data_IF_822629784674
#
_entry.id   IF_822629784674
#
_cell.length_a   1.000
_cell.length_b   1.000
_cell.length_c   1.000
_cell.angle_alpha   90.00
_cell.angle_beta   90.00
_cell.angle_gamma   90.00
#
_symmetry.space_group_name_H-M   'P 1'
#
loop_
_entity.id
_entity.type
_entity.pdbx_description
1 polymer ?
#
# COMPACT_ATOMS: atom_id res chain seq x y z
N UNK A 1 -7.89 17.15 18.50
CA UNK A 1 -7.36 17.68 17.50
C UNK A 1 -5.45 17.13 18.07
N UNK A 2 -5.10 16.13 17.20
CA UNK A 2 -3.84 15.25 17.20
C UNK A 2 -3.13 16.75 16.24
N UNK A 3 -1.94 17.30 16.86
CA UNK A 3 -1.05 18.34 16.41
C UNK A 3 -0.25 17.53 15.57
N UNK A 4 -0.81 17.79 14.54
CA UNK A 4 0.21 17.01 12.99
C UNK A 4 1.51 17.59 12.98
N UNK A 5 2.17 18.54 13.44
CA UNK A 5 3.49 18.81 14.01
C UNK A 5 4.74 17.48 14.14
N UNK A 6 3.74 16.73 14.90
CA UNK A 6 4.48 15.16 15.60
C UNK A 6 4.01 14.28 14.78
N UNK A 7 3.60 14.50 13.45
CA UNK A 7 3.47 13.17 12.46
C UNK A 7 4.22 13.43 11.02
N UNK A 8 4.95 12.28 11.11
CA UNK A 8 5.86 12.64 9.74
C UNK A 8 5.29 13.02 8.72
N UNK A 9 5.19 14.54 7.81
CA UNK A 9 4.42 14.44 6.69
C UNK A 9 4.55 13.79 5.21
N UNK A 10 3.94 12.52 4.52
CA UNK A 10 4.65 12.39 3.36
C UNK A 10 5.42 13.08 2.74
N UNK A 11 6.31 12.21 1.84
CA UNK A 11 6.88 13.19 0.83
C UNK A 11 6.38 12.91 -0.68
N UNK A 12 6.74 13.59 -1.56
CA UNK A 12 6.62 13.36 -3.39
C UNK A 12 6.44 12.32 -3.57
N UNK A 13 5.85 12.07 -4.17
CA UNK A 13 5.18 10.40 -4.61
C UNK A 13 4.69 10.75 -6.33
N UNK A 14 5.82 9.80 -7.34
CA UNK A 14 5.51 9.92 -8.99
C UNK A 14 4.82 8.70 -8.85
N UNK A 15 4.28 7.59 -9.15
CA UNK A 15 4.28 6.35 -9.26
C UNK A 15 4.94 5.73 -10.65
N UNK A 16 6.02 5.84 -10.64
CA UNK A 16 7.07 5.52 -11.38
C UNK A 16 7.01 4.16 -11.84
N UNK A 17 6.43 3.55 -12.87
CA UNK A 17 5.98 1.81 -12.88
C UNK A 17 7.86 1.42 -13.28
N UNK A 18 8.03 0.10 -12.91
CA UNK A 18 8.89 -0.79 -12.98
C UNK A 18 10.26 -0.64 -11.99
N UNK A 19 9.81 0.22 -10.79
CA UNK A 19 11.15 0.06 -9.88
C UNK A 19 10.34 -0.56 -8.69
N UNK A 20 10.32 -1.46 -7.78
CA UNK A 20 9.79 -2.38 -7.46
C UNK A 20 11.09 -2.11 -6.51
N UNK A 21 11.10 -0.43 -5.74
CA UNK A 21 12.10 -0.54 -4.72
C UNK A 21 11.71 -0.08 -3.19
N UNK A 22 10.37 -0.68 -3.42
CA UNK A 22 10.10 -0.25 -1.89
C UNK A 22 9.22 0.99 -1.49
N UNK A 23 9.43 1.79 -2.49
CA UNK A 23 8.86 3.05 -2.07
C UNK A 23 7.83 3.14 -1.71
N UNK A 24 6.29 2.88 -2.42
CA UNK A 24 5.47 2.69 -2.51
C UNK A 24 4.78 2.09 -1.46
N UNK A 25 5.35 1.00 -0.93
CA UNK A 25 5.17 0.21 0.92
C UNK A 25 5.14 1.36 1.93
N UNK A 26 6.57 1.64 1.77
CA UNK A 26 7.12 2.72 2.73
C UNK A 26 6.26 4.25 2.11
N UNK A 27 5.73 5.09 1.13
CA UNK A 27 5.67 5.89 1.25
C UNK A 27 3.90 6.03 1.64
N UNK A 28 3.07 4.81 0.86
CA UNK A 28 1.77 4.50 1.98
C UNK A 28 1.56 4.38 3.13
N UNK A 29 2.47 3.62 3.52
CA UNK A 29 2.33 3.82 5.33
C UNK A 29 2.02 5.31 6.08
N UNK A 30 3.20 5.95 5.70
CA UNK A 30 3.33 6.95 6.14
C UNK A 30 2.16 8.06 5.62
N UNK A 31 1.65 7.80 4.47
CA UNK A 31 0.42 8.55 3.70
C UNK A 31 -0.72 8.36 4.64
N UNK A 32 -1.12 6.68 5.05
CA UNK A 32 -2.08 6.42 5.37
C UNK A 32 -2.12 7.12 7.26
N UNK A 33 -1.05 7.05 7.32
CA UNK A 33 -0.81 7.68 9.29
C UNK A 33 -0.81 9.07 9.21
N UNK A 34 -0.76 9.61 8.34
CA UNK A 34 -1.25 11.26 8.08
C UNK A 34 -2.26 11.39 7.79
N UNK A 35 -3.44 10.55 6.85
CA UNK A 35 -4.51 10.62 7.38
C UNK A 35 -5.38 10.22 7.89
N UNK A 36 -4.71 9.19 8.48
CA UNK A 36 -5.15 8.85 10.20
C UNK A 36 -5.57 9.96 11.29
N UNK A 37 -4.55 10.95 10.81
CA UNK A 37 -4.13 12.01 11.72
C UNK A 37 -4.76 13.02 11.90
N UNK A 38 -5.28 13.18 10.48
CA UNK A 38 -6.47 14.21 10.04
C UNK A 38 -7.99 13.85 10.70
N UNK A 39 -8.37 12.06 10.24
CA UNK A 39 -9.60 12.02 10.50
C UNK A 39 -9.30 10.70 10.77
N UNK A 40 -9.63 9.95 11.57
CA UNK A 40 -9.72 8.34 12.27
C UNK A 40 -10.77 7.87 11.12
N UNK A 41 -11.59 8.16 10.35
CA UNK A 41 -12.14 7.58 9.27
C UNK A 41 -11.91 7.31 8.15
N UNK A 42 -10.55 7.82 7.83
CA UNK A 42 -9.80 7.19 7.09
C UNK A 42 -9.43 5.99 6.74
N UNK A 43 -9.34 5.33 7.97
CA UNK A 43 -8.72 4.23 8.28
C UNK A 43 -9.06 3.14 7.42
N UNK A 44 -10.12 3.35 7.86
CA UNK A 44 -12.02 2.29 7.21
C UNK A 44 -11.69 2.74 5.90
N UNK A 45 -12.22 3.71 5.47
CA UNK A 45 -12.28 4.31 4.19
C UNK A 45 -11.32 4.30 3.45
N UNK A 46 -10.42 4.41 3.33
CA UNK A 46 -9.31 4.15 2.74
C UNK A 46 -8.82 2.43 2.40
N UNK A 47 -8.86 2.12 3.11
CA UNK A 47 -8.47 0.24 3.29
C UNK A 47 -10.18 -0.20 2.09
N UNK A 48 -11.57 0.15 1.97
CA UNK A 48 -12.58 -0.12 1.65
C UNK A 48 -12.31 0.65 0.25
N UNK A 49 -11.73 1.69 -0.29
CA UNK A 49 -11.77 2.03 -1.44
C UNK A 49 -9.94 1.59 -1.98
N UNK A 50 -9.12 0.91 -1.49
CA UNK A 50 -8.40 0.22 -2.20
C UNK A 50 -8.54 -1.57 -2.57
N UNK A 51 -9.73 -2.07 -1.86
CA UNK A 51 -10.44 -3.10 -1.97
C UNK A 51 -11.02 -3.13 -3.46
N UNK A 52 -11.47 -2.02 -3.88
CA UNK A 52 -12.66 -1.89 -4.85
C UNK A 52 -11.54 -2.43 -6.06
N UNK A 53 -13.07 -3.36 -6.87
CA UNK A 53 -12.30 -3.50 -8.16
C UNK A 53 -13.19 -2.54 -8.96
N UNK A 54 -14.32 -1.96 -8.61
CA UNK A 54 -15.07 -0.94 -9.58
C UNK A 54 -15.06 0.24 -9.37
N UNK A 55 -15.18 1.38 -10.15
CA UNK A 55 -15.44 2.60 -10.09
C UNK A 55 -15.90 3.22 -9.26
N UNK A 56 -15.06 4.11 -7.97
CA UNK A 56 -15.88 4.60 -6.89
C UNK A 56 -16.82 5.57 -7.24
N UNK A 57 -17.67 5.73 -7.29
CA UNK A 57 -18.97 7.17 -7.33
C UNK A 57 -18.47 8.31 -6.25
N UNK A 58 -19.01 9.55 -6.49
CA UNK A 58 -19.05 10.34 -5.89
C UNK A 58 -19.60 10.19 -4.29
N UNK A 59 -19.50 10.14 -3.48
CA UNK A 59 -20.03 10.17 -1.96
C UNK A 59 -21.25 11.08 -1.98
N UNK A 60 -22.28 10.31 -1.32
CA UNK A 60 -23.37 11.66 -1.30
C UNK A 60 -23.49 12.27 0.04
N UNK A 61 -23.35 11.41 0.94
CA UNK A 61 -22.67 11.97 2.43
C UNK A 61 -22.06 12.89 2.40
N UNK A 62 -22.37 13.90 2.79
CA UNK A 62 -21.72 15.51 3.01
C UNK A 62 -20.38 15.16 3.71
N UNK A 63 -20.51 14.52 4.86
CA UNK A 63 -18.97 14.15 5.85
C UNK A 63 -18.16 13.35 4.82
N UNK A 64 -18.47 12.19 3.88
CA UNK A 64 -17.75 11.43 3.43
C UNK A 64 -17.22 12.05 1.97
N UNK A 65 -17.96 13.26 1.38
CA UNK A 65 -18.15 13.96 0.34
C UNK A 65 -16.54 15.14 0.76
N UNK A 66 -16.67 15.42 1.78
CA UNK A 66 -15.65 16.57 2.33
C UNK A 66 -14.43 15.65 2.48
N UNK A 67 -14.45 14.66 3.35
CA UNK A 67 -12.95 13.64 3.10
C UNK A 67 -12.83 13.42 1.74
N UNK A 68 -13.28 12.80 0.93
CA UNK A 68 -12.81 12.82 -0.16
C UNK A 68 -12.36 14.26 -1.13
N UNK A 69 -12.47 15.49 -0.79
CA UNK A 69 -12.17 16.01 -1.53
C UNK A 69 -11.03 16.73 -1.24
N UNK A 70 -10.96 16.78 0.72
CA UNK A 70 -9.83 17.02 1.56
C UNK A 70 -8.42 15.60 1.33
N UNK A 71 -8.95 14.39 0.71
CA UNK A 71 -8.00 13.38 0.44
C UNK A 71 -7.01 13.71 -1.24
N UNK A 72 -8.34 14.39 -2.03
CA UNK A 72 -7.92 14.70 -3.36
C UNK A 72 -6.72 15.70 -3.19
N UNK A 73 -6.89 16.74 -2.49
CA UNK A 73 -6.65 18.16 -2.66
C UNK A 73 -5.46 17.30 -1.69
N UNK A 74 -5.05 17.06 -0.76
CA UNK A 74 -3.47 16.44 -0.27
C UNK A 74 -2.77 15.42 -1.38
N UNK A 75 -3.59 14.87 -2.08
CA UNK A 75 -2.96 14.13 -3.04
C UNK A 75 -2.22 14.95 -4.13
N UNK A 76 -3.18 15.76 -4.53
CA UNK A 76 -2.47 17.15 -5.38
C UNK A 76 -1.34 17.68 -5.03
N UNK A 77 -1.18 17.69 -3.82
CA UNK A 77 0.21 18.46 -3.53
C UNK A 77 0.92 17.31 -3.07
N UNK A 78 0.95 16.31 -2.76
CA UNK A 78 2.45 15.60 -2.69
C UNK A 78 2.50 14.79 -4.17
N UNK A 79 1.62 14.25 -5.24
CA UNK A 79 1.61 13.71 -6.41
C UNK A 79 2.47 14.55 -7.09
N UNK A 80 3.14 14.26 -8.18
CA UNK A 80 4.20 14.40 -9.52
C UNK A 80 4.46 13.66 -10.35
N UNK A 81 4.86 13.79 -11.47
CA UNK A 81 4.85 12.82 -12.76
C UNK A 81 3.44 11.75 -13.14
N UNK A 82 3.20 10.86 -13.43
CA UNK A 82 2.56 10.16 -13.30
C UNK A 82 1.18 9.62 -12.08
N UNK A 83 1.78 9.89 -10.99
CA UNK A 83 0.75 9.94 -9.89
C UNK A 83 -0.26 10.95 -10.35
N UNK A 84 0.64 12.25 -10.51
CA UNK A 84 -0.21 13.37 -10.94
C UNK A 84 -1.12 13.74 -12.39
N UNK A 85 -0.53 13.03 -13.16
CA UNK A 85 -1.00 12.77 -14.27
C UNK A 85 -2.78 11.72 -14.20
N UNK A 86 -2.89 10.56 -13.78
CA UNK A 86 -3.49 9.98 -12.84
C UNK A 86 -4.58 10.62 -12.22
N UNK A 87 -4.17 12.00 -10.58
CA UNK A 87 -5.14 12.41 -10.26
C UNK A 87 -6.04 13.70 -11.33
N UNK A 88 -5.15 14.11 -12.00
CA UNK A 88 -5.60 15.65 -12.95
C UNK A 88 -7.10 14.47 -14.28
N UNK A 89 -6.50 13.27 -14.59
CA UNK A 89 -7.96 12.73 -14.76
C UNK A 89 -9.08 12.23 -14.25
N UNK A 90 -8.90 12.29 -13.00
CA UNK A 90 -9.96 12.12 -11.81
C UNK A 90 -11.23 13.23 -11.86
N UNK A 91 -12.58 12.72 -12.43
CA UNK A 91 -13.48 13.64 -12.48
C UNK A 91 -13.91 13.90 -11.20
N UNK A 92 -14.60 15.80 -10.98
CA UNK A 92 -14.92 16.03 -9.59
C UNK A 92 -14.12 15.78 -8.09
N UNK A 93 -13.21 15.43 -8.41
CA UNK A 93 -11.65 15.65 -7.37
C UNK A 93 -12.61 14.32 -6.32
N UNK A 94 -13.16 13.22 -6.85
CA UNK A 94 -13.37 12.09 -5.65
C UNK A 94 -11.65 11.51 -5.82
N UNK A 95 -11.97 11.81 -4.00
CA UNK A 95 -10.19 11.50 -4.19
C UNK A 95 -10.27 10.04 -3.33
N UNK A 96 -11.23 9.10 -3.53
CA UNK A 96 -12.01 7.55 -2.90
C UNK A 96 -11.34 6.87 -4.19
N UNK A 97 -11.63 7.28 -5.41
CA UNK A 97 -11.46 7.03 -6.70
C UNK A 97 -10.18 7.03 -7.35
N UNK A 98 -9.39 8.35 -6.68
CA UNK A 98 -8.39 8.68 -6.88
C UNK A 98 -6.69 7.51 -6.63
N UNK A 99 -7.88 7.10 -5.23
CA UNK A 99 -6.68 6.57 -4.07
C UNK A 99 -6.51 4.92 -4.84
N UNK A 100 -7.76 5.08 -5.32
CA UNK A 100 -8.48 3.44 -5.74
C UNK A 100 -7.56 3.12 -6.99
N UNK A 101 -7.26 3.98 -8.19
CA UNK A 101 -6.50 4.15 -9.14
C UNK A 101 -5.40 3.68 -9.12
N UNK A 102 -4.20 4.83 -7.61
CA UNK A 102 -3.15 4.84 -7.57
C UNK A 102 -2.48 3.28 -6.88
N UNK A 103 -3.23 2.94 -6.18
CA UNK A 103 -3.53 0.99 -5.44
C UNK A 103 -3.14 0.36 -6.83
N UNK A 104 -4.65 0.78 -7.76
CA UNK A 104 -4.28 -0.46 -8.73
C UNK A 104 -3.40 -0.69 -9.44
N UNK A 105 -2.60 0.34 -9.79
CA UNK A 105 -1.39 0.67 -10.37
C UNK A 105 0.18 0.34 -9.71
N UNK A 106 0.08 0.80 -8.67
CA UNK A 106 1.66 0.55 -7.49
C UNK A 106 1.22 -0.89 -7.08
N UNK A 107 0.16 -1.69 -6.72
CA UNK A 107 -0.03 -3.26 -6.53
C UNK A 107 -0.96 -3.75 -7.68
N UNK A 108 -0.16 -3.92 -8.52
CA UNK A 108 -0.88 -4.59 -9.56
C UNK A 108 -1.36 -5.91 -9.23
N UNK A 109 -2.29 -6.40 -9.02
CA UNK A 109 -2.88 -8.01 -8.35
C UNK A 109 -2.85 -8.96 -9.38
N UNK A 110 -2.12 -9.20 -10.25
CA UNK A 110 -1.22 -10.04 -10.86
C UNK A 110 -0.91 -11.39 -10.31
N UNK A 111 -1.29 -12.32 -11.20
CA UNK A 111 -0.65 -14.10 -10.80
C UNK A 111 0.95 -13.61 -11.23
N UNK A 112 1.30 -12.87 -12.32
CA UNK A 112 2.76 -13.04 -11.90
C UNK A 112 3.39 -12.42 -10.80
N UNK A 113 3.01 -11.26 -10.10
CA UNK A 113 3.22 -10.90 -8.75
C UNK A 113 3.04 -11.72 -7.28
N UNK A 114 1.89 -12.58 -7.64
CA UNK A 114 1.52 -13.50 -6.49
C UNK A 114 2.37 -14.66 -6.96
N UNK A 115 3.15 -15.35 -7.93
CA UNK A 115 4.02 -16.09 -8.44
C UNK A 115 5.24 -15.70 -8.09
N UNK A 116 6.03 -14.58 -8.06
CA UNK A 116 7.32 -13.88 -7.86
C UNK A 116 7.06 -13.75 -6.25
N UNK A 117 6.11 -13.63 -5.37
CA UNK A 117 5.94 -13.47 -4.46
C UNK A 117 6.46 -15.21 -3.64
N UNK A 118 5.77 -15.80 -4.05
CA UNK A 118 5.85 -17.50 -3.73
C UNK A 118 6.85 -17.77 -3.80
N UNK A 119 7.78 -17.49 -4.94
CA UNK A 119 8.98 -17.63 -5.25
C UNK A 119 10.02 -17.43 -4.26
N UNK A 120 9.79 -15.57 -3.84
CA UNK A 120 10.26 -14.80 -3.03
C UNK A 120 10.73 -15.67 -1.54
N UNK A 121 8.86 -16.04 -1.23
CA UNK A 121 8.72 -17.06 0.14
C UNK A 121 9.54 -18.32 0.07
N UNK A 122 9.51 -19.16 -0.98
CA UNK A 122 9.59 -20.41 -0.76
C UNK A 122 10.75 -20.40 -1.33
N UNK A 123 11.95 -19.40 -1.79
CA UNK A 123 13.25 -19.88 -2.23
C UNK A 123 14.62 -18.88 -1.31
N UNK A 124 13.95 -18.66 -0.17
CA UNK A 124 14.40 -17.91 1.31
C UNK A 124 15.64 -18.88 1.53
N UNK A 125 16.51 -18.93 0.83
CA UNK A 125 18.23 -19.42 1.15
C UNK A 125 18.63 -18.74 2.26
N UNK A 126 18.44 -17.51 1.76
CA UNK A 126 19.04 -16.58 2.65
C UNK A 126 18.94 -16.64 4.54
N UNK A 127 18.22 -17.09 4.70
CA UNK A 127 17.61 -18.19 6.00
C UNK A 127 18.56 -18.28 6.76
N UNK A 128 19.09 -19.70 5.88
CA UNK A 128 19.87 -20.78 6.13
C UNK A 128 21.15 -20.23 6.06
N UNK A 129 21.64 -19.42 5.43
CA UNK A 129 23.02 -19.12 5.96
C UNK A 129 23.34 -17.73 6.42
N UNK A 130 21.97 -17.54 6.97
CA UNK A 130 21.99 -16.03 7.92
C UNK A 130 23.26 -16.06 8.95
N UNK A 131 23.79 -14.49 9.04
CA UNK A 131 24.67 -15.00 10.63
C UNK A 131 23.93 -14.43 12.03
N UNK A 132 24.20 -15.09 12.70
CA UNK A 132 22.67 -14.60 13.78
C UNK A 132 22.55 -13.59 14.19
N UNK A 133 23.53 -12.44 13.88
CA UNK A 133 22.69 -10.85 14.15
C UNK A 133 22.28 -10.05 13.14
N UNK A 134 22.25 -11.18 11.78
CA UNK A 134 21.19 -10.35 10.40
C UNK A 134 20.05 -11.28 10.51
N UNK A 135 19.80 -12.73 11.32
CA UNK A 135 18.77 -13.47 11.38
C UNK A 135 17.37 -13.03 11.41
N UNK A 136 17.51 -11.94 12.79
CA UNK A 136 15.89 -11.41 13.09
C UNK A 136 15.53 -10.71 12.06
N UNK A 137 16.52 -10.11 11.35
CA UNK A 137 15.91 -8.95 10.33
C UNK A 137 15.43 -9.38 9.08
N UNK A 138 16.37 -10.69 8.54
CA UNK A 138 15.95 -11.26 7.44
C UNK A 138 14.35 -11.94 7.79
N UNK A 139 14.61 -12.65 9.07
CA UNK A 139 12.98 -13.22 9.49
C UNK A 139 11.58 -12.43 9.42
N UNK A 140 12.19 -11.20 10.04
CA UNK A 140 11.08 -9.88 9.74
C UNK A 140 10.93 -9.37 8.35
N UNK A 141 11.68 -9.50 7.71
CA UNK A 141 11.40 -9.41 6.02
C UNK A 141 10.90 -10.98 5.41
N UNK A 142 11.16 -11.95 5.76
CA UNK A 142 10.36 -13.21 5.55
C UNK A 142 9.15 -12.63 5.47
N UNK A 143 8.77 -12.91 6.92
CA UNK A 143 7.49 -12.77 7.34
C UNK A 143 6.81 -11.64 6.80
N UNK A 144 6.89 -10.46 6.55
CA UNK A 144 6.42 -9.53 5.63
C UNK A 144 6.24 -9.64 4.18
N UNK A 145 7.36 -10.58 3.80
CA UNK A 145 6.97 -11.09 2.30
C UNK A 145 5.36 -12.33 2.16
N UNK A 146 5.88 -12.89 3.25
CA UNK A 146 4.59 -14.08 3.81
C UNK A 146 3.17 -13.18 3.80
N UNK A 147 3.36 -12.22 4.37
CA UNK A 147 2.11 -11.60 4.62
C UNK A 147 1.87 -11.36 3.77
N UNK A 148 2.27 -10.11 2.97
CA UNK A 148 1.94 -9.39 1.55
C UNK A 148 1.67 -10.29 0.46
N UNK A 149 2.04 -11.75 0.39
CA UNK A 149 2.01 -12.73 -0.46
C UNK A 149 0.10 -13.16 -0.01
N UNK A 150 0.40 -13.59 1.25
CA UNK A 150 -1.14 -14.20 1.63
C UNK A 150 -2.05 -13.32 1.38
N UNK A 151 -1.96 -12.00 1.88
CA UNK A 151 -3.36 -10.86 1.63
C UNK A 151 -3.42 -10.75 0.10
N UNK A 152 -2.39 -10.58 -0.66
CA UNK A 152 -2.41 -10.79 -2.25
C UNK A 152 -2.94 -11.69 -3.33
N UNK A 153 -2.54 -12.89 -2.36
CA UNK A 153 -3.58 -14.35 -3.09
C UNK A 153 -4.83 -14.39 -2.32
N UNK A 154 -5.19 -14.26 -1.77
CA UNK A 154 -5.69 -14.90 -0.97
C UNK A 154 -5.88 -16.29 -0.12
N UNK A 155 -5.13 -16.81 -0.63
CA UNK A 155 -5.13 -18.26 -0.05
C UNK A 155 -3.67 -18.20 1.00
N UNK A 156 -3.40 -18.82 2.39
CA UNK A 156 -3.00 -18.82 3.11
C UNK A 156 -2.01 -19.48 2.80
N UNK A 157 -0.33 -19.65 3.19
CA UNK A 157 0.87 -21.08 2.68
C UNK A 157 0.70 -22.04 3.61
N UNK A 158 0.16 -23.17 3.60
CA UNK A 158 0.37 -24.47 3.80
C UNK A 158 1.60 -24.12 4.66
N UNK A 159 1.25 -24.64 6.05
CA UNK A 159 2.44 -25.20 7.22
C UNK A 159 3.61 -25.84 6.71
N UNK A 160 3.43 -26.84 6.02
CA UNK A 160 4.19 -27.45 5.53
C UNK A 160 5.06 -26.82 4.31
N UNK A 161 5.04 -26.17 3.78
CA UNK A 161 6.19 -25.08 2.60
C UNK A 161 6.45 -24.33 3.44
N UNK A 162 6.20 -23.64 4.85
CA UNK A 162 6.67 -22.43 5.62
C UNK A 162 8.14 -23.61 6.65
N UNK A 163 7.78 -24.65 6.75
CA UNK A 163 8.50 -25.34 7.74
C UNK A 163 10.03 -25.39 7.19
N UNK A 164 10.35 -25.84 5.67
CA UNK A 164 11.77 -25.89 5.20
C UNK A 164 12.69 -24.35 5.15
N UNK A 165 11.73 -23.37 5.39
CA UNK A 165 12.66 -22.14 5.38
C UNK A 165 12.74 -21.47 6.71
N UNK A 166 12.37 -22.14 7.74
CA UNK A 166 12.53 -21.89 9.08
C UNK A 166 13.37 -22.32 10.13
N UNK A 167 13.54 -23.83 9.29
CA UNK A 167 14.61 -24.66 9.70
C UNK A 167 16.06 -24.53 9.16
#
# INVERSE_FOLDING_TARGET
LVDTKFVNRPGKFSAELGKHDGKWTSWSFTFLNFMVCISPDYEEELEAAGLMKQIINIPIDPGVLHRSRTLYAIMASLFEGKALAILKSIKRRNGYEAWRQIIDICEPKNKGRNLALLMAVTQADSLANAVVEDFVVKLLAWEQTLDLYEQTSGVPLQDAVKRPVVM
#
